data_IF_072203465090
#
_entry.id   IF_072203465090
#
_cell.length_a   1.000
_cell.length_b   1.000
_cell.length_c   1.000
_cell.angle_alpha   90.00
_cell.angle_beta   90.00
_cell.angle_gamma   90.00
#
_symmetry.space_group_name_H-M   'P 1'
#
loop_
_entity.id
_entity.type
_entity.pdbx_description
1 polymer ?
#
# COMPACT_ATOMS: atom_id res chain seq x y z
N UNK A 1 -2.60 3.89 14.35
CA UNK A 1 -3.08 4.91 12.92
C UNK A 1 -3.69 3.63 11.98
N UNK A 2 -3.98 4.37 10.33
CA UNK A 2 -4.01 4.07 9.55
C UNK A 2 -3.00 2.84 8.68
N UNK A 3 -3.05 1.49 8.53
CA UNK A 3 -1.94 1.26 7.51
C UNK A 3 -3.11 1.14 6.00
N UNK A 4 -1.61 1.06 5.17
CA UNK A 4 -2.28 0.89 3.58
C UNK A 4 -1.72 -0.85 3.33
N UNK A 5 -2.56 -1.80 3.08
CA UNK A 5 -2.29 -2.62 2.42
C UNK A 5 -1.88 -3.11 1.13
N UNK A 6 -1.37 -2.03 0.59
CA UNK A 6 -0.99 -1.95 -0.67
C UNK A 6 0.10 -2.96 -1.01
N UNK A 7 0.69 -3.13 -0.66
CA UNK A 7 2.25 -4.54 -1.27
C UNK A 7 1.30 -5.38 -1.35
N UNK A 8 0.69 -6.21 -0.04
CA UNK A 8 0.19 -7.09 0.01
C UNK A 8 -0.80 -7.63 -0.64
N UNK A 9 -1.67 -6.59 -1.21
CA UNK A 9 -2.67 -6.67 -2.61
C UNK A 9 -1.77 -7.23 -4.15
N UNK A 10 -0.42 -6.20 -3.91
CA UNK A 10 0.32 -6.70 -5.46
C UNK A 10 -0.14 -7.37 -5.10
N UNK A 11 1.06 -8.51 -4.18
CA UNK A 11 1.34 -9.87 -3.89
C UNK A 11 0.30 -10.68 -4.53
N UNK A 12 -0.92 -10.84 -3.54
CA UNK A 12 -1.62 -11.12 -3.96
C UNK A 12 -2.64 -11.74 -5.33
N UNK A 13 -2.61 -10.35 -6.25
CA UNK A 13 -2.58 -10.15 -7.48
C UNK A 13 -1.64 -10.73 -8.56
N UNK A 14 -0.50 -10.61 -8.38
CA UNK A 14 0.59 -11.55 -8.67
C UNK A 14 0.73 -12.60 -8.14
N UNK A 15 0.31 -13.46 -7.52
CA UNK A 15 0.03 -14.50 -7.32
C UNK A 15 -1.09 -15.24 -7.81
N UNK A 16 -2.12 -14.55 -7.93
CA UNK A 16 -3.80 -15.37 -8.70
C UNK A 16 -3.44 -15.14 -10.09
N UNK A 17 -2.81 -13.96 -11.01
CA UNK A 17 -2.38 -13.62 -12.01
C UNK A 17 -1.34 -14.92 -12.19
N UNK A 18 -0.67 -15.10 -11.93
CA UNK A 18 0.38 -16.19 -11.61
C UNK A 18 1.76 -15.41 -13.04
N UNK A 19 1.38 -13.98 -12.55
CA UNK A 19 2.87 -12.89 -13.08
C UNK A 19 3.35 -12.14 -12.03
N UNK A 20 4.60 -11.77 -12.37
CA UNK A 20 4.85 -10.54 -12.01
C UNK A 20 3.97 -9.32 -11.98
N UNK A 21 3.16 -8.41 -11.04
CA UNK A 21 2.79 -7.50 -10.88
C UNK A 21 3.83 -5.94 -10.49
N UNK A 22 4.42 -5.58 -11.30
CA UNK A 22 5.13 -3.93 -11.15
C UNK A 22 4.29 -3.03 -10.26
N UNK A 23 4.94 -1.99 -9.61
CA UNK A 23 3.81 -0.66 -9.64
C UNK A 23 4.20 0.17 -10.97
N UNK A 24 4.62 0.46 -11.75
CA UNK A 24 4.29 1.19 -12.66
C UNK A 24 3.09 0.46 -13.64
N UNK A 25 2.47 -0.94 -13.28
CA UNK A 25 1.61 -1.68 -14.08
C UNK A 25 0.22 -1.50 -13.19
N UNK A 26 0.55 -1.44 -11.70
CA UNK A 26 -1.07 -0.83 -11.12
C UNK A 26 -0.94 0.65 -11.12
N UNK A 27 -0.25 1.53 -11.02
CA UNK A 27 -0.44 3.10 -11.69
C UNK A 27 -1.03 3.30 -12.97
N UNK A 28 -0.59 2.70 -13.97
CA UNK A 28 -1.19 2.33 -15.43
C UNK A 28 -2.54 2.02 -15.23
N UNK A 29 -2.72 0.39 -14.84
CA UNK A 29 -4.25 -0.09 -14.67
C UNK A 29 -5.10 0.97 -13.70
N UNK A 30 -4.81 1.16 -12.31
CA UNK A 30 -5.38 1.99 -11.48
C UNK A 30 -5.32 3.64 -11.84
N UNK A 31 -4.79 4.19 -12.73
CA UNK A 31 -4.70 5.60 -13.11
C UNK A 31 -4.53 6.09 -11.47
N UNK A 32 -3.33 5.77 -10.87
CA UNK A 32 -3.26 6.67 -9.54
C UNK A 32 -1.21 6.74 -9.87
N UNK A 33 -1.14 7.88 -10.06
CA UNK A 33 0.77 8.26 -10.04
C UNK A 33 1.44 7.37 -9.12
N UNK A 34 2.14 6.07 -9.87
CA UNK A 34 3.39 5.87 -9.33
C UNK A 34 4.21 6.29 -7.76
N UNK A 35 4.14 7.68 -7.86
CA UNK A 35 4.76 8.22 -6.87
C UNK A 35 4.11 8.35 -5.55
N UNK A 36 2.61 8.38 -5.77
CA UNK A 36 1.62 8.46 -4.47
C UNK A 36 1.28 6.70 -4.14
N UNK A 37 1.28 5.58 -4.97
CA UNK A 37 1.67 4.50 -4.43
C UNK A 37 3.10 4.10 -4.14
N UNK A 38 3.94 4.44 -4.18
CA UNK A 38 5.31 4.67 -3.58
C UNK A 38 5.25 5.12 -1.93
N UNK A 39 4.42 6.10 -1.91
CA UNK A 39 4.46 7.00 -0.54
C UNK A 39 3.30 5.98 0.46
N UNK A 40 2.48 5.27 0.07
CA UNK A 40 1.21 4.60 0.20
C UNK A 40 2.00 3.53 1.15
N UNK A 41 3.38 2.75 0.51
CA UNK A 41 4.01 1.45 0.48
C UNK A 41 5.21 2.07 1.90
N UNK A 42 5.47 2.94 1.65
CA UNK A 42 6.85 3.16 2.45
C UNK A 42 6.23 4.42 3.19
N UNK A 43 5.55 5.07 3.92
CA UNK A 43 5.20 6.15 4.62
C UNK A 43 3.76 6.03 4.71
N UNK A 44 4.51 5.08 6.32
CA UNK A 44 2.49 5.44 6.77
C UNK A 44 2.15 6.30 7.47
N UNK A 45 0.54 6.67 7.58
CA UNK A 45 -0.14 7.70 7.57
C UNK A 45 -0.68 8.98 6.51
N UNK A 46 0.32 8.11 5.02
CA UNK A 46 0.09 9.46 4.07
C UNK A 46 -1.30 9.80 3.98
N UNK A 47 -1.38 10.68 3.83
CA UNK A 47 -2.80 12.08 3.52
C UNK A 47 -3.03 10.95 1.66
N UNK A 48 -4.08 10.69 1.70
CA UNK A 48 -5.32 9.90 0.26
C UNK A 48 -6.43 10.59 0.25
N UNK A 49 -6.87 10.74 -0.62
CA UNK A 49 -8.51 10.78 -0.92
C UNK A 49 -8.75 9.72 -0.73
N UNK A 50 -10.46 10.11 -0.80
CA UNK A 50 -11.29 8.62 -0.88
C UNK A 50 -11.33 8.30 -2.73
N UNK A 51 -11.28 9.55 -3.29
CA UNK A 51 -11.08 9.10 -4.80
C UNK A 51 -9.60 8.05 -5.70
N UNK A 52 -8.56 8.00 -4.75
CA UNK A 52 -7.76 7.05 -4.72
C UNK A 52 -7.77 5.32 -4.15
N UNK A 53 -8.91 5.57 -3.09
CA UNK A 53 -9.07 4.60 -2.50
C UNK A 53 -9.95 3.96 -3.30
N UNK A 54 -10.68 4.68 -3.98
CA UNK A 54 -11.97 4.24 -4.98
C UNK A 54 -11.25 3.43 -5.93
N UNK A 55 -10.65 4.12 -6.68
CA UNK A 55 -9.70 3.70 -7.78
C UNK A 55 -8.81 2.39 -7.45
N UNK A 56 -8.19 2.06 -6.19
CA UNK A 56 -7.49 1.27 -6.36
C UNK A 56 -8.08 0.14 -6.20
N UNK A 57 -9.39 0.38 -5.03
CA UNK A 57 -10.55 -0.85 -4.72
C UNK A 57 -10.75 -1.44 -6.11
N UNK A 58 -11.72 -0.59 -7.31
CA UNK A 58 -11.59 -1.19 -8.56
C UNK A 58 -10.48 -1.69 -9.62
N UNK A 59 -9.43 -1.20 -9.26
CA UNK A 59 -8.18 -2.02 -9.25
C UNK A 59 -8.10 -3.59 -8.97
N UNK A 60 -8.00 -3.56 -8.15
CA UNK A 60 -8.03 -4.86 -7.02
C UNK A 60 -9.26 -5.84 -7.16
N UNK A 61 -10.32 -5.11 -7.27
CA UNK A 61 -11.66 -5.63 -7.17
C UNK A 61 -12.05 -6.28 -5.42
N UNK A 62 -11.39 -4.92 -5.10
CA UNK A 62 -11.45 -5.51 -3.23
C UNK A 62 -12.47 -4.17 -2.44
N UNK A 63 -13.09 -4.38 -0.75
CA UNK A 63 -13.14 -3.35 -0.31
C UNK A 63 -12.22 -2.64 0.12
N UNK A 64 -12.57 -1.33 0.84
CA UNK A 64 -11.90 -0.48 1.66
C UNK A 64 -11.25 -0.92 2.38
N UNK A 65 -11.71 -2.26 3.52
CA UNK A 65 -11.50 -2.51 4.53
C UNK A 65 -10.05 -3.42 4.08
N UNK A 66 -10.12 -4.11 2.91
CA UNK A 66 -9.49 -5.19 2.21
C UNK A 66 -7.67 -4.13 1.91
N UNK A 67 -7.92 -2.71 2.01
CA UNK A 67 -6.50 -1.69 1.54
C UNK A 67 -6.17 -1.01 2.36
N UNK A 68 -7.27 -1.02 3.71
CA UNK A 68 -7.28 0.22 4.56
C UNK A 68 -7.21 -0.88 6.17
N UNK A 69 -6.40 -0.18 7.16
CA UNK A 69 -6.68 -1.56 8.41
C UNK A 69 -6.07 -0.65 9.29
N UNK A 70 -6.45 -0.50 10.59
CA UNK A 70 -6.56 0.36 11.90
C UNK A 70 -6.10 -0.72 12.43
N UNK A 71 -4.79 0.29 12.63
CA UNK A 71 -3.59 -1.09 13.76
C UNK A 71 -3.24 0.16 14.69
N UNK A 72 -3.43 -0.32 16.04
CA UNK A 72 -2.71 0.30 17.29
C UNK A 72 -1.28 0.65 17.30
N UNK A 73 -1.26 1.83 17.65
CA UNK A 73 0.23 2.02 17.83
C UNK A 73 1.34 1.23 18.87
N UNK A 74 0.40 1.07 19.82
CA UNK A 74 1.66 -0.11 20.56
C UNK A 74 1.83 -1.62 19.57
N UNK A 75 1.43 -1.47 18.66
CA UNK A 75 1.72 -2.67 17.80
C UNK A 75 2.06 -2.39 16.18
N UNK A 76 2.79 -1.66 16.28
CA UNK A 76 3.70 -1.05 15.14
C UNK A 76 5.08 -1.73 14.64
N UNK A 77 5.02 -2.77 14.18
CA UNK A 77 6.31 -3.58 13.47
C UNK A 77 7.21 -3.16 12.96
N UNK A 78 6.79 -2.03 11.93
CA UNK A 78 7.71 -1.11 11.44
C UNK A 78 8.81 0.19 12.69
N UNK A 79 8.12 -0.03 13.64
CA UNK A 79 8.93 0.98 14.28
C UNK A 79 10.59 0.64 14.61
N UNK A 80 10.99 -0.65 14.58
CA UNK A 80 11.85 -1.56 14.56
C UNK A 80 13.03 -1.16 13.76
N UNK A 81 12.45 -1.62 12.47
CA UNK A 81 13.02 -1.54 10.76
C UNK A 81 14.17 0.03 11.05
N UNK A 82 13.47 0.69 11.06
CA UNK A 82 14.04 2.62 10.80
C UNK A 82 15.09 2.70 12.07
N UNK A 83 15.54 1.97 12.84
CA UNK A 83 16.52 2.67 14.28
C UNK A 83 17.94 1.98 13.91
N UNK A 84 17.86 1.43 12.91
CA UNK A 84 19.48 0.67 12.60
C UNK A 84 20.11 1.49 11.60
N UNK A 85 20.39 2.31 11.68
CA UNK A 85 20.47 2.96 10.09
C UNK A 85 21.24 4.61 10.48
N UNK A 86 21.37 5.19 11.76
CA UNK A 86 21.95 6.62 12.30
C UNK A 86 22.61 6.08 13.21
N UNK A 87 23.85 5.21 13.10
CA UNK A 87 24.82 5.49 14.30
C UNK A 87 26.59 5.68 13.55
N UNK A 88 27.37 6.11 13.96
CA UNK A 88 28.22 6.70 13.38
C UNK A 88 29.02 5.89 12.75
#
# INVERSE_FOLDING_TARGET
MIRFRLAELIAEKSFTERRAISMSEVAEGSGVHRATLSKMVNQPGTNVSTDLIDKLCRYFGCQAGDLLTFVNDEVDPYRETNQQGTEK
#
